data_IF_945702346482
#
_entry.id   IF_945702346482
#
_cell.length_a   1.000
_cell.length_b   1.000
_cell.length_c   1.000
_cell.angle_alpha   90.00
_cell.angle_beta   90.00
_cell.angle_gamma   90.00
#
_symmetry.space_group_name_H-M   'P 1'
#
loop_
_entity.id
_entity.type
_entity.pdbx_description
1 polymer ?
#
# COMPACT_ATOMS: atom_id res chain seq x y z
N UNK A 1 -3.98 12.55 -20.76
CA UNK A 1 -3.10 11.52 -21.71
C UNK A 1 -4.84 10.53 -21.52
N UNK A 2 -5.48 10.15 -22.38
CA UNK A 2 -5.99 9.16 -22.51
C UNK A 2 -5.45 7.53 -22.17
N UNK A 3 -6.31 6.87 -22.21
CA UNK A 3 -5.92 5.42 -21.68
C UNK A 3 -5.66 4.66 -23.15
N UNK A 4 -4.60 4.38 -23.79
CA UNK A 4 -4.27 3.72 -25.25
C UNK A 4 -4.26 2.16 -25.06
N UNK A 5 -4.03 1.88 -24.40
CA UNK A 5 -3.74 0.26 -23.81
C UNK A 5 -4.56 -0.36 -22.72
N UNK A 6 -5.00 -1.49 -22.75
CA UNK A 6 -6.10 -2.20 -21.77
C UNK A 6 -4.91 -1.87 -20.41
N UNK A 7 -3.77 -1.57 -20.47
CA UNK A 7 -2.82 -1.88 -18.95
C UNK A 7 -2.84 -0.67 -18.86
N UNK A 8 -3.19 -0.07 -18.73
CA UNK A 8 -3.54 1.60 -18.61
C UNK A 8 -4.95 2.14 -18.27
N UNK A 9 -6.04 1.79 -17.90
CA UNK A 9 -7.18 1.78 -17.28
C UNK A 9 -6.99 1.00 -16.26
N UNK A 10 -7.07 2.58 -14.71
CA UNK A 10 -7.19 2.14 -13.78
C UNK A 10 -8.87 2.25 -13.34
N UNK A 11 -9.13 0.74 -12.88
CA UNK A 11 -10.75 0.50 -12.95
C UNK A 11 -10.93 1.55 -10.97
N UNK A 12 -11.95 1.99 -11.27
CA UNK A 12 -12.77 2.79 -10.30
C UNK A 12 -13.75 1.89 -9.83
N UNK A 13 -13.26 1.23 -8.62
CA UNK A 13 -14.31 0.24 -7.71
C UNK A 13 -15.42 1.07 -7.14
N UNK A 14 -16.75 0.60 -7.60
CA UNK A 14 -18.36 1.05 -6.54
C UNK A 14 -18.51 0.16 -5.69
N UNK A 15 -17.98 0.29 -4.43
CA UNK A 15 -18.64 -1.16 -3.71
C UNK A 15 -19.67 -0.64 -2.93
N UNK A 16 -20.69 -1.40 -2.25
CA UNK A 16 -21.59 -1.00 -1.53
C UNK A 16 -21.14 -0.37 -0.60
N UNK A 17 -22.40 0.79 -0.06
CA UNK A 17 -22.42 1.44 1.05
C UNK A 17 -21.22 0.85 2.42
N UNK A 18 -22.27 -0.11 2.56
CA UNK A 18 -21.91 -0.99 3.72
C UNK A 18 -20.02 -1.71 3.94
N UNK A 19 -19.81 -1.70 2.67
CA UNK A 19 -18.72 -2.02 2.41
C UNK A 19 -17.74 -1.35 2.91
N UNK A 20 -18.01 0.00 2.49
CA UNK A 20 -17.18 1.58 2.63
C UNK A 20 -17.61 1.43 4.08
N UNK A 21 -18.71 1.33 5.04
CA UNK A 21 -19.10 1.85 6.48
C UNK A 21 -17.68 0.60 7.02
N UNK A 22 -17.70 -0.50 6.50
CA UNK A 22 -16.89 -1.61 7.32
C UNK A 22 -15.36 -1.15 6.81
N UNK A 23 -15.08 -0.90 5.88
CA UNK A 23 -13.46 -0.75 5.37
C UNK A 23 -13.29 0.73 6.60
N UNK A 24 -13.86 1.65 6.38
CA UNK A 24 -13.72 2.94 7.51
C UNK A 24 -13.38 2.74 8.95
N UNK A 25 -13.89 1.92 9.52
CA UNK A 25 -14.61 1.09 10.57
C UNK A 25 -12.89 0.17 10.87
N UNK A 26 -12.63 -0.11 10.29
CA UNK A 26 -11.14 -1.18 10.42
C UNK A 26 -9.95 -0.34 10.31
N UNK A 27 -10.35 0.75 8.98
CA UNK A 27 -9.06 1.76 9.10
C UNK A 27 -8.92 2.76 10.04
N UNK A 28 -9.77 3.52 10.62
CA UNK A 28 -10.16 3.71 12.09
C UNK A 28 -9.33 3.28 13.29
N UNK A 29 -9.60 1.50 13.38
CA UNK A 29 -8.50 1.32 13.91
C UNK A 29 -6.91 1.28 13.74
N UNK A 30 -6.88 0.99 12.45
CA UNK A 30 -5.49 0.93 12.32
C UNK A 30 -4.94 1.85 12.88
N UNK A 31 -5.24 2.57 12.69
CA UNK A 31 -4.88 4.40 12.08
C UNK A 31 -4.34 5.18 13.44
N UNK A 32 -4.96 4.26 14.19
CA UNK A 32 -4.15 4.57 15.74
C UNK A 32 -3.12 3.86 15.85
N UNK A 33 -3.06 2.73 15.63
CA UNK A 33 -1.40 1.86 15.46
C UNK A 33 -0.44 2.16 14.74
N UNK A 34 -1.05 3.21 13.68
CA UNK A 34 0.19 3.43 12.29
C UNK A 34 1.40 4.53 12.67
N UNK A 35 1.30 5.07 13.78
CA UNK A 35 2.03 6.03 14.03
C UNK A 35 3.69 4.57 14.94
N UNK A 36 3.27 4.08 15.87
CA UNK A 36 3.86 2.98 16.45
C UNK A 36 4.26 2.10 15.71
N UNK A 37 3.64 1.76 14.61
CA UNK A 37 4.09 0.56 13.40
C UNK A 37 4.76 0.94 12.55
N UNK A 38 4.29 2.69 11.83
CA UNK A 38 5.56 2.50 10.84
C UNK A 38 6.81 4.43 11.16
N UNK A 39 7.84 3.37 10.62
CA UNK A 39 8.99 4.32 10.70
C UNK A 39 9.11 5.85 10.39
N UNK A 40 9.78 6.45 11.22
CA UNK A 40 9.50 7.95 10.72
C UNK A 40 10.18 8.59 9.61
N UNK A 41 10.91 8.00 8.75
CA UNK A 41 11.39 7.79 7.50
C UNK A 41 10.08 7.47 6.31
N UNK A 42 9.09 6.90 6.63
CA UNK A 42 8.06 6.18 5.76
C UNK A 42 6.81 7.51 5.57
N UNK A 43 6.90 8.18 4.77
CA UNK A 43 6.20 9.67 4.59
C UNK A 43 4.72 9.67 4.21
N UNK A 44 4.79 8.30 3.29
CA UNK A 44 3.39 8.23 2.12
C UNK A 44 2.21 7.83 2.85
N UNK A 45 1.13 8.56 2.41
CA UNK A 45 -0.09 7.62 2.98
C UNK A 45 -0.35 7.99 4.58
N UNK A 46 0.21 8.72 5.37
CA UNK A 46 0.12 8.67 6.73
C UNK A 46 -0.73 10.15 7.29
N UNK A 47 -1.60 10.48 8.48
CA UNK A 47 -2.37 11.42 8.47
C UNK A 47 -1.34 12.57 9.27
N UNK A 48 -0.95 13.78 8.47
CA UNK A 48 -0.19 14.60 9.11
C UNK A 48 1.48 14.74 8.66
N UNK A 49 1.46 13.22 7.40
CA UNK A 49 2.99 13.55 6.42
C UNK A 49 2.52 14.50 5.40
N UNK A 50 3.04 15.83 5.22
CA UNK A 50 3.33 16.60 4.26
C UNK A 50 4.00 15.64 2.70
N UNK A 51 3.47 16.15 1.68
CA UNK A 51 4.19 15.61 0.49
C UNK A 51 5.54 16.50 0.36
N UNK A 52 5.64 17.44 1.10
CA UNK A 52 7.07 18.72 1.03
C UNK A 52 8.03 17.63 1.61
N UNK A 53 7.70 16.95 2.71
CA UNK A 53 8.53 16.66 3.65
C UNK A 53 9.46 15.19 2.57
N UNK A 54 8.65 14.71 1.98
CA UNK A 54 9.36 13.81 0.65
C UNK A 54 10.65 14.62 -0.03
N UNK A 55 9.94 15.78 -0.54
CA UNK A 55 10.68 16.45 -1.59
C UNK A 55 12.27 17.01 -0.84
N UNK A 56 11.79 17.11 0.29
CA UNK A 56 12.83 17.42 1.15
C UNK A 56 13.84 16.34 1.41
N UNK A 57 13.72 15.29 1.69
CA UNK A 57 14.35 14.02 2.22
C UNK A 57 15.12 13.78 1.02
N UNK A 58 14.56 13.78 -0.35
CA UNK A 58 14.96 13.72 -1.45
C UNK A 58 15.75 14.41 -1.56
N UNK A 59 16.15 15.77 -2.00
CA UNK A 59 16.90 16.81 -2.05
C UNK A 59 18.16 16.31 -0.97
N UNK A 60 17.92 16.10 0.40
CA UNK A 60 18.99 15.63 0.99
C UNK A 60 19.48 14.37 0.93
N UNK A 61 19.30 13.52 0.18
CA UNK A 61 19.80 12.18 -0.23
C UNK A 61 20.39 12.58 -1.55
N UNK A 62 20.04 13.47 -2.35
CA UNK A 62 21.02 13.73 -3.40
C UNK A 62 22.10 14.54 -3.06
N UNK A 63 22.20 15.69 -2.15
CA UNK A 63 23.37 16.27 -1.15
C UNK A 63 24.31 15.38 -0.89
N UNK A 64 23.76 14.35 0.28
CA UNK A 64 24.81 13.39 0.46
C UNK A 64 25.16 12.28 -0.30
N UNK A 65 24.88 12.23 -1.89
CA UNK A 65 24.97 11.24 -3.07
C UNK A 65 26.29 12.55 -3.73
N UNK A 66 26.72 13.67 -3.54
CA UNK A 66 27.89 14.25 -4.37
C UNK A 66 28.76 14.89 -3.57
N UNK A 67 28.76 14.05 -1.82
CA UNK A 67 29.33 14.29 -1.02
C UNK A 67 30.45 13.37 -1.07
N UNK A 68 32.22 13.34 -1.36
CA UNK A 68 32.70 12.27 -1.31
C UNK A 68 33.03 11.80 0.02
N UNK A 69 32.72 10.28 0.12
CA UNK A 69 32.58 9.21 1.12
C UNK A 69 33.67 8.02 0.73
N UNK A 70 34.69 7.70 1.62
CA UNK A 70 35.76 6.79 1.40
C UNK A 70 35.31 5.31 1.10
N UNK A 71 34.09 5.42 0.91
CA UNK A 71 33.33 3.82 0.49
C UNK A 71 32.43 4.14 -0.73
N UNK A 72 32.24 5.61 -1.48
CA UNK A 72 31.24 5.52 -1.98
C UNK A 72 29.50 5.87 -1.39
N UNK A 73 29.40 6.46 -2.80
CA UNK A 73 27.68 6.15 -2.23
C UNK A 73 26.74 6.17 -3.44
N UNK A 74 25.63 5.40 -2.87
CA UNK A 74 24.60 4.81 -3.66
C UNK A 74 23.00 4.96 -3.11
N UNK A 75 22.50 5.42 -4.14
CA UNK A 75 20.93 5.61 -4.06
C UNK A 75 19.95 4.63 -4.37
N UNK A 76 18.95 3.77 -3.62
CA UNK A 76 18.59 2.60 -4.24
C UNK A 76 17.00 3.22 -4.20
N UNK A 77 16.26 3.62 -5.73
CA UNK A 77 14.76 3.54 -5.80
C UNK A 77 14.30 2.93 -6.18
N UNK A 78 13.60 2.08 -5.42
CA UNK A 78 12.73 1.17 -5.65
C UNK A 78 11.14 1.66 -5.90
N UNK A 79 10.81 1.31 -7.17
CA UNK A 79 9.13 1.64 -7.54
C UNK A 79 8.46 0.87 -7.69
N UNK A 80 7.45 0.31 -7.27
CA UNK A 80 6.47 -0.73 -7.10
C UNK A 80 5.38 -0.78 -8.29
N UNK A 81 5.69 -0.86 -9.31
CA UNK A 81 4.89 -0.63 -10.24
C UNK A 81 3.31 -1.61 -10.13
N UNK A 82 1.71 -1.00 -10.68
CA UNK A 82 0.24 -1.49 -10.39
C UNK A 82 0.14 -2.48 -8.87
N UNK A 83 0.73 -2.01 -7.89
CA UNK A 83 1.15 -2.31 -6.68
C UNK A 83 -0.08 -2.48 -5.75
N UNK A 84 -1.44 -1.80 -6.35
CA UNK A 84 -2.61 -1.38 -5.41
C UNK A 84 -3.81 -3.11 -6.82
N UNK A 85 -3.19 -3.31 -7.86
CA UNK A 85 -4.05 -4.25 -7.99
C UNK A 85 -3.47 -5.59 -8.62
N UNK A 86 -2.30 -5.56 -7.88
CA UNK A 86 -1.43 -7.27 -7.83
C UNK A 86 -1.34 -7.81 -6.39
N UNK A 87 -1.53 -7.18 -5.37
CA UNK A 87 -1.50 -7.31 -4.30
C UNK A 87 -2.38 -8.95 -4.02
N UNK A 88 -1.03 -10.03 -3.82
CA UNK A 88 -2.16 -11.28 -3.19
C UNK A 88 -2.20 -11.31 -1.81
N UNK A 89 -3.74 -11.16 -1.53
CA UNK A 89 -4.30 -11.57 0.07
C UNK A 89 -3.49 -12.61 0.93
N UNK A 90 -3.85 -13.61 0.17
CA UNK A 90 -2.68 -14.35 0.75
C UNK A 90 -1.33 -13.98 1.62
N UNK A 91 -0.48 -13.17 0.83
CA UNK A 91 0.82 -12.99 1.44
C UNK A 91 0.06 -11.74 2.27
N UNK A 92 -0.55 -11.03 2.03
CA UNK A 92 -0.77 -9.69 3.12
C UNK A 92 -1.13 -10.36 4.29
N UNK A 93 -2.18 -11.29 4.40
CA UNK A 93 -2.50 -11.71 5.33
C UNK A 93 -1.74 -12.63 6.07
N UNK A 94 -0.58 -13.49 5.49
CA UNK A 94 0.59 -14.03 6.32
C UNK A 94 1.63 -12.93 6.78
N UNK A 95 1.90 -11.93 6.55
CA UNK A 95 2.56 -10.48 6.61
C UNK A 95 1.76 -9.85 8.08
N UNK A 96 0.27 -10.27 7.98
CA UNK A 96 -0.42 -9.52 8.92
C UNK A 96 -0.61 -10.18 10.37
N UNK A 97 -0.57 -11.53 10.16
CA UNK A 97 -0.31 -12.94 11.05
C UNK A 97 1.84 -12.44 11.70
N UNK A 98 2.29 -12.10 11.10
CA UNK A 98 3.68 -11.76 11.47
C UNK A 98 4.28 -10.97 12.28
N UNK A 99 3.08 -9.69 12.00
CA UNK A 99 3.36 -8.21 12.40
C UNK A 99 2.82 -8.64 14.05
N UNK A 100 1.66 -9.44 14.17
CA UNK A 100 1.00 -9.85 15.50
C UNK A 100 -0.43 -9.56 15.71
N UNK A 101 -1.20 -8.98 14.52
CA UNK A 101 -2.63 -8.74 14.17
C UNK A 101 -3.22 -10.15 14.56
N UNK A 102 -4.60 -9.65 15.46
CA UNK A 102 -5.27 -10.57 15.84
C UNK A 102 -6.11 -11.79 14.89
N UNK A 103 -6.19 -12.25 15.17
CA UNK A 103 -6.89 -13.30 13.69
C UNK A 103 -8.11 -12.94 14.00
N UNK A 104 -9.05 -12.49 14.71
CA UNK A 104 -10.21 -12.11 14.36
C UNK A 104 -10.44 -10.58 13.70
N UNK A 105 -9.07 -9.84 13.94
CA UNK A 105 -8.85 -8.42 12.98
C UNK A 105 -8.89 -8.58 11.55
N UNK A 106 -7.86 -9.67 11.40
CA UNK A 106 -7.71 -10.29 10.30
C UNK A 106 -8.57 -10.33 9.34
N UNK A 107 -9.46 -11.64 10.19
CA UNK A 107 -11.02 -11.86 9.30
C UNK A 107 -11.69 -10.12 9.56
N UNK A 108 -11.67 -9.97 10.17
CA UNK A 108 -12.03 -8.33 9.65
C UNK A 108 -11.82 -7.90 8.08
N UNK A 109 -10.42 -7.73 8.10
CA UNK A 109 -9.73 -7.27 6.97
C UNK A 109 -9.98 -8.47 5.60
N UNK A 110 -10.06 -9.58 5.58
CA UNK A 110 -10.40 -10.47 4.73
C UNK A 110 -11.83 -10.21 4.13
N UNK A 111 -12.66 -9.79 5.17
CA UNK A 111 -14.46 -9.99 4.28
C UNK A 111 -14.59 -8.62 4.17
N UNK A 112 -13.61 -7.47 4.58
CA UNK A 112 -13.61 -6.06 3.40
C UNK A 112 -13.21 -6.27 2.23
N UNK A 113 -11.94 -7.17 2.32
CA UNK A 113 -11.15 -7.11 1.03
C UNK A 113 -11.65 -8.00 0.01
N UNK A 114 -12.07 -9.20 0.14
CA UNK A 114 -12.44 -10.22 -0.28
C UNK A 114 -14.01 -10.20 -1.13
N UNK A 115 -14.65 -9.45 -0.49
CA UNK A 115 -16.29 -9.13 -0.72
C UNK A 115 -16.81 -8.32 -1.64
N UNK A 116 -15.87 -8.05 -2.51
CA UNK A 116 -15.95 -7.45 -4.03
C UNK A 116 -16.06 -7.63 -5.17
N UNK A 117 -17.61 -7.67 -5.58
CA UNK A 117 -18.07 -7.86 -7.37
C UNK A 117 -17.62 -6.87 -8.14
N UNK A 118 -17.13 -7.25 -9.04
CA UNK A 118 -16.74 -5.92 -10.45
C UNK A 118 -17.76 -6.54 -11.37
N UNK A 119 -18.13 -5.44 -12.22
CA UNK A 119 -18.93 -5.43 -13.61
C UNK A 119 -18.37 -4.94 -14.41
N UNK A 120 -18.37 -5.42 -15.61
CA UNK A 120 -17.81 -4.26 -16.45
C UNK A 120 -18.89 -3.33 -17.38
N UNK A 121 -18.83 -1.99 -17.75
CA UNK A 121 -19.75 -1.37 -18.33
C UNK A 121 -19.10 -1.62 -20.30
N UNK A 122 -19.85 -2.12 -20.88
CA UNK A 122 -19.51 -2.02 -22.15
C UNK A 122 -21.03 -1.21 -22.94
N UNK A 123 -20.50 -0.31 -23.45
CA UNK A 123 -21.06 0.98 -24.36
C UNK A 123 -22.24 1.29 -23.08
N UNK A 124 -21.96 1.37 -21.78
CA UNK A 124 -22.52 1.86 -20.41
C UNK A 124 -23.76 1.21 -20.05
N UNK A 125 -24.18 -0.04 -20.71
CA UNK A 125 -24.68 -1.01 -19.43
C UNK A 125 -23.72 -2.16 -19.02
N UNK A 126 -24.10 -2.44 -17.69
CA UNK A 126 -23.53 -3.46 -17.05
C UNK A 126 -23.15 -4.52 -17.54
N UNK A 127 -22.08 -5.65 -18.06
CA UNK A 127 -21.85 -6.87 -18.38
C UNK A 127 -21.00 -7.64 -17.40
N UNK A 128 -21.52 -8.84 -16.76
CA UNK A 128 -21.63 -9.74 -16.47
C UNK A 128 -21.04 -9.19 -14.78
N UNK A 129 -20.77 -10.41 -14.07
CA UNK A 129 -20.31 -10.04 -12.43
C UNK A 129 -19.06 -11.09 -12.47
N UNK A 130 -17.83 -10.58 -12.05
CA UNK A 130 -16.82 -11.57 -11.52
C UNK A 130 -16.00 -10.86 -10.48
N UNK A 131 -15.37 -11.89 -8.98
CA UNK A 131 -14.99 -11.37 -8.24
C UNK A 131 -13.57 -11.41 -8.29
N UNK A 132 -12.77 -10.17 -7.38
CA UNK A 132 -11.79 -9.86 -7.13
C UNK A 132 -11.30 -11.13 -6.37
N UNK A 133 -9.61 -11.35 -7.11
CA UNK A 133 -9.10 -12.63 -6.46
C UNK A 133 -7.91 -11.78 -5.84
N UNK A 134 -6.90 -11.06 -6.55
CA UNK A 134 -6.26 -10.25 -5.81
C UNK A 134 -5.97 -8.81 -6.04
N UNK A 135 -5.23 -7.86 -5.05
CA UNK A 135 -5.65 -6.16 -5.33
C UNK A 135 -6.36 -5.43 -4.28
N UNK A 136 -5.98 -4.00 -3.98
CA UNK A 136 -6.30 -3.43 -3.09
C UNK A 136 -7.33 -2.40 -3.53
N UNK A 137 -8.34 -1.71 -3.14
CA UNK A 137 -9.18 -1.02 -4.15
C UNK A 137 -8.97 0.43 -4.03
N UNK A 138 -8.70 1.12 -5.08
CA UNK A 138 -8.27 2.44 -5.64
C UNK A 138 -9.88 3.24 -5.02
N UNK A 139 -9.26 4.66 -4.12
CA UNK A 139 -10.73 4.97 -3.32
C UNK A 139 -11.32 4.41 -2.16
N UNK A 140 -10.83 3.12 -1.62
CA UNK A 140 -11.38 2.44 -0.63
C UNK A 140 -10.25 2.74 0.52
N UNK A 141 -11.23 3.42 2.56
CA UNK A 141 -10.71 4.19 2.70
C UNK A 141 -9.21 3.04 4.01
N UNK A 142 -9.28 2.04 3.31
CA UNK A 142 -8.54 0.87 3.80
C UNK A 142 -7.18 0.50 3.23
N UNK A 143 -7.51 0.60 2.19
CA UNK A 143 -6.01 0.26 0.92
C UNK A 143 -5.03 1.15 0.86
N UNK A 144 -4.91 2.31 1.00
CA UNK A 144 -3.97 3.03 1.32
C UNK A 144 -2.66 2.10 2.57
N UNK A 145 -3.78 1.87 3.90
CA UNK A 145 -2.73 1.60 5.14
C UNK A 145 -2.15 -0.02 4.91
N UNK A 146 -3.54 -1.03 4.05
CA UNK A 146 -2.73 -2.34 3.69
C UNK A 146 -1.78 -2.46 2.84
N UNK A 147 -1.86 -0.75 2.43
CA UNK A 147 -0.42 -1.31 1.12
C UNK A 147 1.06 -0.92 1.52
N UNK A 148 0.93 -0.02 3.09
CA UNK A 148 2.06 0.20 3.59
C UNK A 148 2.74 -0.82 3.96
N UNK A 149 1.37 -1.21 5.33
CA UNK A 149 2.00 -1.97 6.20
C UNK A 149 3.14 -3.66 5.50
N UNK A 150 2.73 -4.08 4.52
CA UNK A 150 4.17 -5.07 4.16
C UNK A 150 5.50 -4.32 3.73
N UNK A 151 4.99 -3.07 3.08
CA UNK A 151 6.28 -2.47 2.84
C UNK A 151 7.30 -1.87 4.05
N UNK A 152 6.54 -1.57 4.97
CA UNK A 152 7.57 -1.57 6.14
C UNK A 152 8.69 -2.73 6.87
N UNK A 153 8.03 -3.54 6.75
CA UNK A 153 8.48 -4.91 7.14
C UNK A 153 9.57 -5.59 6.12
N UNK A 154 9.68 -5.18 4.72
CA UNK A 154 10.60 -5.29 3.35
C UNK A 154 11.33 -4.75 3.97
N UNK A 155 11.08 -3.22 4.09
CA UNK A 155 12.43 -1.76 4.68
C UNK A 155 13.19 -2.23 5.83
N UNK A 156 12.34 -2.77 6.74
CA UNK A 156 13.11 -2.87 7.85
C UNK A 156 14.02 -4.07 7.92
N UNK A 157 13.51 -5.10 6.95
CA UNK A 157 14.44 -6.66 7.09
C UNK A 157 15.59 -6.06 5.92
N UNK A 158 15.18 -5.33 4.74
CA UNK A 158 16.57 -4.61 4.43
C UNK A 158 17.56 -3.51 5.02
N UNK A 159 16.81 -2.57 5.69
CA UNK A 159 18.27 -1.86 6.25
C UNK A 159 18.88 -2.76 7.34
N UNK A 160 18.21 -3.86 8.27
CA UNK A 160 18.93 -4.86 9.00
C UNK A 160 20.12 -5.43 8.14
N UNK A 161 19.69 -5.98 7.01
CA UNK A 161 20.65 -6.72 6.37
C UNK A 161 21.91 -5.63 5.56
N UNK A 162 21.53 -4.36 5.48
CA UNK A 162 22.49 -3.61 5.26
C UNK A 162 23.72 -3.20 6.19
N UNK A 163 23.19 -3.31 7.70
CA UNK A 163 23.41 -2.90 8.39
C UNK A 163 24.32 -4.00 9.52
N UNK A 164 23.99 -4.99 8.95
CA UNK A 164 25.02 -6.40 9.59
C UNK A 164 26.02 -6.90 8.61
N UNK A 165 26.24 -6.53 7.30
CA UNK A 165 27.40 -6.35 6.66
C UNK A 165 28.22 -5.32 6.36
N UNK A 166 28.23 -4.30 7.61
CA UNK A 166 29.07 -3.34 7.06
C UNK A 166 29.63 -3.29 8.54
#
# INVERSE_FOLDING_TARGET
MSPQSWSEFRPISLCYVTNKILSKLVYTKISQALPDLISPSQSGFMPGRLIADNILLAQEMTHHLDMRHSKGNLILKLDMSKTYDRVKWKILYAILEKMGFLARFIALIKHAIEHCWFTILVNGEPSGFFKCSSGLRQGDPISPVLFILPQMLYLDDLTTFFHTES
#
